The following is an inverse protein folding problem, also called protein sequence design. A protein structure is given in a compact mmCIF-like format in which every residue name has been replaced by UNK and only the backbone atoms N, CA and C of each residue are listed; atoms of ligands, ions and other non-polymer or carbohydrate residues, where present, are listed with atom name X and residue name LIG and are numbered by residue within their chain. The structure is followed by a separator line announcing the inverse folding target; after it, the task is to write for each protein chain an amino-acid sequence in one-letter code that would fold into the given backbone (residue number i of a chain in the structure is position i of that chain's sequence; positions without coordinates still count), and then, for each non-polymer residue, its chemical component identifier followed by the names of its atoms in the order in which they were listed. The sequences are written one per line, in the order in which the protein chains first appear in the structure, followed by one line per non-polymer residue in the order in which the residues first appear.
data_IF_703347769536
#
_entry.id   IF_703347769536
#
_cell.length_a   1.000
_cell.length_b   1.000
_cell.length_c   1.000
_cell.angle_alpha   90.00
_cell.angle_beta   90.00
_cell.angle_gamma   90.00
#
_symmetry.space_group_name_H-M   'P 1'
#
loop_
_entity.id
_entity.type
_entity.pdbx_description
1 polymer ?
#
# COMPACT_ATOMS: atom_id res chain seq x y z
N UNK A 1 16.32 -1.34 34.15
CA UNK A 1 17.05 -0.70 32.63
C UNK A 1 15.22 -1.43 31.73
N UNK A 2 14.68 -0.05 30.97
CA UNK A 2 14.27 0.56 29.73
C UNK A 2 14.38 -0.45 29.08
N UNK A 3 13.52 -0.87 27.84
CA UNK A 3 13.53 -1.29 26.49
C UNK A 3 14.73 -0.40 25.82
N UNK A 4 15.68 -0.74 24.84
CA UNK A 4 16.50 -0.19 24.11
C UNK A 4 15.48 0.48 22.74
N UNK A 5 15.88 1.01 21.95
CA UNK A 5 15.48 1.89 20.86
C UNK A 5 15.36 0.50 19.81
N UNK A 6 16.31 -0.08 20.14
CA UNK A 6 16.37 -1.66 18.82
C UNK A 6 15.18 -2.60 19.59
N UNK A 7 15.16 -2.71 20.64
CA UNK A 7 13.87 -3.43 21.12
C UNK A 7 12.75 -3.50 21.02
N UNK A 8 12.24 -1.71 20.85
CA UNK A 8 11.19 -1.44 20.86
C UNK A 8 10.83 -1.44 19.16
N UNK A 9 11.86 -1.15 17.97
CA UNK A 9 11.57 -0.91 16.67
C UNK A 9 11.69 -2.44 16.28
N UNK A 10 12.23 -3.58 16.95
CA UNK A 10 11.97 -4.74 16.70
C UNK A 10 10.54 -5.60 16.82
N UNK A 11 9.84 -4.96 17.81
CA UNK A 11 8.87 -5.27 18.28
C UNK A 11 7.78 -4.91 17.24
N UNK A 12 8.00 -3.45 17.17
CA UNK A 12 7.16 -2.76 16.14
C UNK A 12 7.66 -3.67 14.33
N UNK A 13 8.60 -3.92 14.10
CA UNK A 13 8.81 -4.51 12.93
C UNK A 13 7.69 -5.99 12.71
N UNK A 14 7.99 -6.87 13.83
CA UNK A 14 7.41 -8.50 14.46
C UNK A 14 5.86 -7.35 14.17
N UNK A 15 5.20 -6.69 14.96
CA UNK A 15 4.00 -6.55 14.63
C UNK A 15 3.15 -5.98 13.22
N UNK A 16 4.19 -4.80 12.74
CA UNK A 16 3.42 -4.68 11.44
C UNK A 16 3.68 -6.09 10.47
N UNK A 17 4.57 -6.47 10.29
CA UNK A 17 4.78 -7.88 9.20
C UNK A 17 4.24 -8.91 9.33
N UNK A 18 3.55 -8.90 10.98
CA UNK A 18 2.79 -9.80 11.11
C UNK A 18 0.82 -9.91 10.56
N UNK A 19 0.90 -8.53 10.55
CA UNK A 19 -0.59 -7.13 10.05
C UNK A 19 -0.50 -7.16 8.77
N UNK A 20 1.28 -7.28 7.79
CA UNK A 20 1.07 -6.89 6.37
C UNK A 20 0.77 -8.21 5.52
N UNK A 21 -0.02 -7.33 4.32
CA UNK A 21 -0.75 -8.87 3.22
C UNK A 21 0.26 -8.80 2.76
N UNK A 22 -0.23 -9.90 1.68
CA UNK A 22 0.80 -10.39 0.60
C UNK A 22 0.44 -9.54 -0.34
N UNK A 23 1.54 -10.08 -1.17
CA UNK A 23 1.59 -9.10 -2.40
C UNK A 23 0.37 -9.51 -3.05
N UNK A 24 -0.02 -8.81 -3.94
CA UNK A 24 -0.78 -9.08 -5.15
C UNK A 24 -0.37 -9.86 -6.33
N UNK A 25 -1.21 -11.01 -6.20
CA UNK A 25 -0.73 -11.76 -7.42
C UNK A 25 -0.51 -11.25 -9.01
N UNK A 26 0.17 -11.04 -9.39
CA UNK A 26 0.25 -10.93 -11.22
C UNK A 26 -0.87 -11.15 -12.10
N UNK A 27 -0.86 -12.97 -11.59
CA UNK A 27 -2.04 -13.72 -12.59
C UNK A 27 -3.59 -13.35 -12.11
N UNK A 28 -3.57 -13.45 -10.89
CA UNK A 28 -4.87 -13.04 -10.39
C UNK A 28 -5.81 -11.47 -10.90
N UNK A 29 -4.65 -10.67 -10.64
CA UNK A 29 -5.27 -9.08 -11.08
C UNK A 29 -5.24 -9.36 -13.04
N UNK A 30 -4.51 -9.72 -13.35
CA UNK A 30 -4.80 -10.58 -15.06
C UNK A 30 -5.64 -11.23 -15.29
N UNK A 31 -6.23 -12.18 -14.64
CA UNK A 31 -7.15 -12.63 -14.56
C UNK A 31 -8.43 -11.97 -14.40
N UNK A 32 -8.66 -11.25 -13.01
CA UNK A 32 -9.80 -10.26 -12.90
C UNK A 32 -10.17 -9.39 -14.22
N UNK A 33 -9.51 -8.76 -14.20
CA UNK A 33 -9.09 -7.42 -15.60
C UNK A 33 -9.72 -8.37 -16.74
N UNK A 34 -9.21 -9.69 -17.14
CA UNK A 34 -9.60 -9.96 -18.20
C UNK A 34 -11.62 -10.13 -18.21
N UNK A 35 -11.91 -10.69 -17.03
CA UNK A 35 -13.14 -10.65 -16.78
C UNK A 35 -14.17 -10.05 -16.91
N UNK A 36 -13.64 -8.48 -16.09
CA UNK A 36 -14.42 -7.57 -15.97
C UNK A 36 -14.03 -6.77 -16.86
N UNK A 37 -12.90 -6.74 -17.56
CA UNK A 37 -13.03 -5.51 -19.27
C UNK A 37 -11.60 -4.79 -18.86
N UNK A 38 -10.60 -4.92 -19.38
CA UNK A 38 -9.17 -4.55 -19.33
C UNK A 38 -8.91 -3.08 -19.83
N UNK A 39 -10.00 -2.74 -20.64
CA UNK A 39 -10.03 -1.05 -21.22
C UNK A 39 -10.85 -0.64 -20.73
N UNK A 40 -11.70 -0.95 -19.57
CA UNK A 40 -12.42 -0.35 -19.59
C UNK A 40 -11.99 1.61 -18.63
N UNK A 41 -12.20 2.42 -18.55
CA UNK A 41 -11.39 3.28 -17.68
C UNK A 41 -11.30 3.05 -16.63
N UNK A 42 -12.39 2.44 -15.71
CA UNK A 42 -12.39 2.28 -14.43
C UNK A 42 -11.53 1.31 -13.96
N UNK A 43 -11.22 0.33 -14.65
CA UNK A 43 -10.79 -0.89 -14.53
C UNK A 43 -9.38 -0.70 -15.07
N UNK A 44 -8.78 0.04 -15.67
CA UNK A 44 -7.69 1.12 -15.98
C UNK A 44 -6.59 1.56 -14.37
N UNK A 45 -7.41 2.52 -14.19
CA UNK A 45 -7.89 3.05 -12.60
C UNK A 45 -7.25 2.23 -11.89
N UNK A 46 -7.95 1.10 -11.82
CA UNK A 46 -8.03 -0.31 -10.45
C UNK A 46 -6.57 -0.42 -10.36
N UNK A 47 -5.93 -0.96 -11.69
CA UNK A 47 -4.75 -1.40 -12.04
C UNK A 47 -4.21 -1.01 -11.80
N UNK A 48 -3.87 0.71 -12.13
CA UNK A 48 -2.78 1.36 -11.51
C UNK A 48 -2.65 2.05 -10.26
N UNK A 49 -3.76 1.84 -9.73
CA UNK A 49 -3.80 1.91 -7.90
C UNK A 49 -3.08 0.64 -7.35
N UNK A 50 -3.68 -0.70 -7.70
CA UNK A 50 -3.09 -1.83 -7.39
C UNK A 50 -1.32 -1.71 -7.51
N UNK A 51 -0.87 -1.47 -8.58
CA UNK A 51 0.35 -1.29 -9.16
C UNK A 51 1.30 -0.29 -8.20
N UNK A 52 0.61 1.09 -7.48
CA UNK A 52 1.03 2.15 -6.92
C UNK A 52 1.26 1.11 -5.53
N UNK A 53 0.14 0.50 -5.20
CA UNK A 53 -0.13 0.03 -3.95
C UNK A 53 0.93 -0.99 -3.50
N UNK A 54 1.11 -1.75 -4.43
CA UNK A 54 2.29 -2.78 -4.84
C UNK A 54 3.38 -2.38 -4.45
N UNK A 55 4.14 -1.51 -4.79
CA UNK A 55 5.19 -0.70 -4.55
C UNK A 55 5.24 -0.25 -3.04
N UNK A 56 4.92 -0.01 -2.53
CA UNK A 56 4.50 0.22 -1.04
C UNK A 56 4.47 -0.51 -0.47
N UNK A 57 3.99 -1.82 -0.27
CA UNK A 57 3.62 -3.12 0.22
C UNK A 57 5.23 -3.61 0.61
N UNK A 58 5.83 -3.39 -0.66
CA UNK A 58 7.33 -3.78 -1.07
C UNK A 58 8.29 -3.55 -0.20
N UNK A 59 8.29 -1.91 -0.51
CA UNK A 59 8.83 -0.96 0.43
C UNK A 59 9.23 -1.64 1.73
N UNK A 60 7.81 -1.24 2.57
CA UNK A 60 7.49 -1.46 3.64
C UNK A 60 8.11 -2.77 4.35
N UNK A 61 7.77 -4.40 3.56
CA UNK A 61 7.81 -5.20 3.74
C UNK A 61 9.49 -5.59 4.03
N UNK A 62 10.49 -4.81 3.12
CA UNK A 62 11.77 -4.91 2.87
C UNK A 62 12.60 -3.79 3.78
N UNK A 63 11.99 -2.81 4.06
CA UNK A 63 12.55 -1.93 5.61
C UNK A 63 12.30 -2.81 6.72
N UNK A 64 11.06 -3.16 7.10
CA UNK A 64 10.68 -4.16 8.08
C UNK A 64 11.92 -5.35 8.73
N UNK A 65 12.06 -6.26 7.05
CA UNK A 65 12.96 -7.29 7.43
C UNK A 65 14.60 -6.38 7.42
N UNK A 66 14.90 -5.75 6.72
CA UNK A 66 16.38 -5.17 6.79
C UNK A 66 16.60 -4.79 8.13
N UNK A 67 15.79 -4.31 8.93
CA UNK A 67 16.04 -3.40 10.16
C UNK A 67 16.11 -4.41 11.11
N UNK A 68 15.44 -5.88 11.09
CA UNK A 68 15.70 -6.83 11.89
C UNK A 68 16.92 -7.43 11.42
N UNK A 69 17.03 -8.10 10.83
CA UNK A 69 18.24 -8.33 10.27
C UNK A 69 20.14 -7.29 10.60
N UNK A 70 19.27 -6.19 10.30
CA UNK A 70 20.00 -5.06 10.56
C UNK A 70 20.64 -4.99 12.00
N UNK A 71 19.47 -4.63 12.89
CA UNK A 71 19.71 -4.81 14.42
C UNK A 71 20.16 -5.92 15.06
N UNK A 72 19.81 -7.09 14.47
CA UNK A 72 20.74 -8.83 15.11
C UNK A 72 22.08 -8.66 14.44
N UNK A 73 22.56 -7.76 13.50
CA UNK A 73 24.18 -7.56 13.64
C UNK A 73 24.12 -8.50 12.28
N UNK A 74 23.10 -8.63 11.06
CA UNK A 74 23.32 -9.92 10.19
C UNK A 74 23.96 -9.04 8.93
N UNK A 75 23.04 -8.08 8.88
CA UNK A 75 23.42 -7.00 8.11
C UNK A 75 24.07 -5.64 8.46
N UNK A 76 24.65 -4.94 7.52
CA UNK A 76 24.97 -3.58 7.65
C UNK A 76 24.04 -2.73 7.89
N UNK A 77 24.03 -1.76 9.50
CA UNK A 77 23.13 -0.81 9.82
C UNK A 77 23.48 0.50 8.73
N UNK A 78 22.91 0.33 7.24
CA UNK A 78 22.94 1.18 6.26
C UNK A 78 22.52 2.96 7.29
N UNK A 79 23.03 4.18 6.71
CA UNK A 79 22.49 5.36 7.19
C UNK A 79 21.08 5.44 6.60
N UNK A 80 20.17 4.98 5.51
CA UNK A 80 19.12 5.04 5.01
C UNK A 80 17.64 3.69 6.27
N UNK A 81 19.17 2.80 6.85
CA UNK A 81 18.14 1.61 8.14
C UNK A 81 18.06 2.56 9.12
N UNK A 82 18.93 3.53 9.69
CA UNK A 82 19.52 3.98 10.77
C UNK A 82 18.46 5.07 10.83
N UNK A 83 17.91 6.28 9.69
CA UNK A 83 16.94 6.80 9.85
C UNK A 83 15.78 6.41 9.53
N UNK A 84 15.31 4.64 9.05
CA UNK A 84 13.94 4.21 9.20
C UNK A 84 13.89 4.22 10.81
N UNK A 85 14.70 3.09 11.49
CA UNK A 85 14.85 2.58 12.90
C UNK A 85 14.79 4.27 13.66
N UNK A 86 15.27 5.27 13.48
CA UNK A 86 14.68 6.63 14.12
C UNK A 86 13.43 6.96 14.28
N UNK A 87 12.90 6.81 12.59
CA UNK A 87 11.62 7.29 12.40
C UNK A 87 10.59 6.42 13.13
N UNK A 88 10.62 5.11 13.16
CA UNK A 88 10.01 4.17 13.54
C UNK A 88 9.74 3.91 15.23
N UNK A 89 11.33 4.81 15.77
CA UNK A 89 11.38 4.61 17.34
C UNK A 89 10.31 5.95 17.52
N UNK A 90 10.26 7.14 16.74
CA UNK A 90 9.91 8.48 16.64
C UNK A 90 8.55 8.30 16.50
N UNK A 91 7.71 7.10 15.78
CA UNK A 91 6.50 7.46 15.56
C UNK A 91 5.83 7.82 14.08
N UNK A 92 6.88 7.92 13.66
CA UNK A 92 6.99 8.56 12.35
C UNK A 92 6.97 8.00 11.25
N UNK A 93 6.35 7.90 10.46
CA UNK A 93 6.96 7.10 8.97
C UNK A 93 8.00 7.48 8.39
N UNK A 94 8.93 6.17 7.58
CA UNK A 94 10.14 6.47 7.11
C UNK A 94 9.95 6.86 5.63
N UNK A 95 11.08 7.67 5.51
CA UNK A 95 11.13 8.40 4.21
C UNK A 95 11.19 7.25 3.23
N UNK A 96 11.89 6.52 3.26
CA UNK A 96 11.38 5.15 2.31
C UNK A 96 9.99 4.80 1.86
N UNK A 97 9.24 4.90 2.78
CA UNK A 97 7.62 4.43 2.16
C UNK A 97 7.20 5.58 1.65
N UNK A 98 7.40 7.13 2.07
CA UNK A 98 7.01 8.26 1.57
C UNK A 98 7.07 8.49 -0.07
N UNK A 99 7.73 7.68 -0.41
CA UNK A 99 8.19 8.03 -2.17
C UNK A 99 6.85 7.98 -3.02
N UNK A 100 5.92 8.69 -3.24
CA UNK A 100 5.03 7.91 -4.26
C UNK A 100 3.84 8.33 -3.29
N UNK A 101 3.79 8.54 -2.20
CA UNK A 101 2.92 8.44 -0.83
C UNK A 101 1.91 9.61 -0.18
N UNK A 102 1.32 9.37 0.43
CA UNK A 102 0.84 10.43 1.52
C UNK A 102 0.84 10.62 2.77
N UNK A 103 0.72 11.97 3.28
CA UNK A 103 1.56 12.55 4.65
C UNK A 103 0.38 11.44 5.47
N UNK A 104 1.05 11.38 6.83
CA UNK A 104 0.43 11.05 8.04
C UNK A 104 0.84 11.01 9.10
N UNK A 105 0.12 11.61 10.08
CA UNK A 105 1.23 12.07 11.37
C UNK A 105 1.92 11.17 12.32
N UNK A 106 0.96 9.66 12.05
CA UNK A 106 1.99 8.84 12.57
C UNK A 106 2.17 7.72 11.83
N UNK A 107 3.19 6.62 11.79
CA UNK A 107 3.64 5.17 11.47
C UNK A 107 2.40 4.48 11.66
N UNK A 108 1.78 4.46 12.85
CA UNK A 108 0.62 3.57 12.87
C UNK A 108 -0.28 3.94 11.88
N UNK A 109 -0.72 5.34 12.02
CA UNK A 109 -2.12 5.84 11.26
C UNK A 109 -1.92 5.31 9.50
N UNK A 110 -0.67 5.71 9.44
CA UNK A 110 0.16 5.31 7.88
C UNK A 110 -0.36 3.83 7.58
N UNK A 111 0.33 2.75 8.55
CA UNK A 111 -0.10 1.78 8.06
C UNK A 111 -1.53 1.08 8.55
N UNK A 112 -2.33 1.79 8.91
CA UNK A 112 -3.58 1.43 8.91
C UNK A 112 -4.48 2.19 7.57
N UNK A 113 -3.89 2.83 7.31
CA UNK A 113 -4.57 3.18 5.92
C UNK A 113 -4.31 2.42 4.87
N UNK A 114 -2.75 2.09 4.96
CA UNK A 114 -2.32 0.76 3.81
C UNK A 114 -3.15 -0.24 3.76
N UNK A 115 -3.66 -0.78 5.10
CA UNK A 115 -4.19 -1.99 5.33
C UNK A 115 -5.54 -1.97 4.81
N UNK A 116 -6.15 -0.54 4.99
CA UNK A 116 -7.34 -0.35 3.62
C UNK A 116 -7.95 -0.21 3.06
N UNK A 117 -6.61 0.24 2.35
CA UNK A 117 -6.13 0.34 1.04
C UNK A 117 -6.21 -0.91 0.22
N UNK A 118 -5.54 -1.70 1.09
CA UNK A 118 -4.98 -3.03 0.56
C UNK A 118 -6.83 -3.73 0.34
N UNK A 119 -7.25 -3.90 1.10
CA UNK A 119 -8.57 -4.55 1.54
C UNK A 119 -9.69 -4.09 0.29
N UNK A 120 -9.54 -2.58 0.15
CA UNK A 120 -10.33 -2.30 -1.04
C UNK A 120 -9.99 -2.71 -2.55
N UNK A 121 -9.11 -2.75 -2.51
CA UNK A 121 -8.49 -3.46 -3.92
C UNK A 121 -8.60 -5.14 -3.88
N UNK A 122 -7.90 -5.61 -3.20
CA UNK A 122 -7.95 -7.22 -2.90
C UNK A 122 -9.68 -7.67 -2.76
N UNK A 123 -10.40 -6.91 -2.44
CA UNK A 123 -11.96 -7.03 -2.44
C UNK A 123 -12.77 -7.09 -4.23
N UNK A 124 -11.80 -5.55 -4.59
CA UNK A 124 -12.03 -6.01 -6.26
C UNK A 124 -11.92 -7.11 -6.54
N UNK A 125 -10.71 -7.49 -6.80
CA UNK A 125 -9.80 -8.64 -7.02
C UNK A 125 -10.90 -9.60 -6.96
N UNK A 126 -11.05 -9.81 -5.85
CA UNK A 126 -11.72 -11.10 -5.42
C UNK A 126 -13.19 -11.49 -5.85
N UNK A 127 -13.86 -10.53 -5.32
CA UNK A 127 -15.19 -10.07 -5.60
C UNK A 127 -15.97 -9.73 -6.90
N UNK A 128 -14.68 -8.94 -7.72
CA UNK A 128 -15.41 -7.93 -8.58
C UNK A 128 -15.77 -6.39 -8.04
N UNK A 129 -15.59 -5.62 -9.03
CA UNK A 129 -16.28 -4.07 -8.63
C UNK A 129 -16.86 -3.52 -7.29
N UNK A 130 -16.46 -2.91 -6.24
CA UNK A 130 -17.74 -2.81 -5.00
C UNK A 130 -18.59 -1.64 -5.56
N UNK A 131 -19.65 -1.77 -5.42
CA UNK A 131 -20.63 -0.77 -5.16
C UNK A 131 -20.75 0.67 -4.47
N UNK A 132 -19.44 0.94 -3.49
CA UNK A 132 -19.22 2.14 -3.18
C UNK A 132 -17.74 1.96 -3.35
N UNK A 133 -16.90 2.72 -2.90
CA UNK A 133 -15.59 3.31 -2.93
C UNK A 133 -15.51 4.30 -1.80
N UNK A 134 -14.26 4.11 -0.88
CA UNK A 134 -13.87 4.74 -0.08
C UNK A 134 -12.91 6.06 -1.15
N UNK A 135 -12.74 6.73 -0.85
CA UNK A 135 -12.51 8.08 -1.99
C UNK A 135 -10.97 8.42 -1.45
N UNK A 136 -10.70 8.57 -0.52
CA UNK A 136 -9.39 8.65 0.74
C UNK A 136 -8.81 7.79 -0.08
N UNK A 137 -8.87 6.29 -0.18
CA UNK A 137 -8.15 5.51 -0.01
C UNK A 137 -7.74 5.23 -1.57
N UNK A 138 -7.88 6.40 -2.69
CA UNK A 138 -7.09 6.78 -3.77
C UNK A 138 -6.14 7.30 -3.90
N UNK A 139 -4.92 7.21 -4.64
CA UNK A 139 -3.79 7.40 -5.01
C UNK A 139 -4.02 8.75 -6.00
N UNK A 140 -4.69 8.50 -6.66
CA UNK A 140 -5.29 9.66 -8.18
C UNK A 140 -7.04 9.48 -7.59
N UNK A 141 -7.92 10.21 -6.95
CA UNK A 141 -9.36 10.29 -6.98
C UNK A 141 -9.57 10.90 -8.23
N UNK A 142 -8.87 11.91 -8.25
CA UNK A 142 -9.27 12.77 -9.80
C UNK A 142 -10.01 12.08 -10.73
N UNK A 143 -8.52 11.10 -11.01
CA UNK A 143 -8.49 10.26 -12.52
C UNK A 143 -9.39 9.57 -11.96
N UNK A 144 -10.03 8.37 -11.17
CA UNK A 144 -10.68 7.59 -10.92
C UNK A 144 -11.99 8.28 -11.46
N UNK A 145 -12.82 9.77 -10.98
CA UNK A 145 -13.71 10.37 -10.98
C UNK A 145 -14.24 10.63 -12.57
N UNK A 146 -12.51 11.22 -13.61
CA UNK A 146 -12.49 11.26 -14.49
C UNK A 146 -13.03 9.71 -15.31
N UNK A 147 -12.72 8.81 -15.06
CA UNK A 147 -12.38 7.53 -15.63
C UNK A 147 -14.35 6.53 -15.78
N UNK A 148 -15.14 7.51 -14.23
CA UNK A 148 -16.84 6.69 -14.25
C UNK A 148 -17.49 7.85 -14.86
N UNK A 149 -16.96 9.13 -14.78
CA UNK A 149 -17.81 9.70 -16.23
C UNK A 149 -17.64 9.32 -17.43
N UNK A 150 -15.84 8.81 -18.08
CA UNK A 150 -16.12 8.85 -19.01
C UNK A 150 -17.13 7.06 -19.47
N UNK A 151 -16.70 6.11 -18.72
CA UNK A 151 -17.59 5.14 -18.62
C UNK A 151 -19.46 5.54 -18.80
N UNK A 152 -20.12 6.22 -17.62
CA UNK A 152 -21.02 6.43 -17.68
C UNK A 152 -21.76 7.72 -19.09
N UNK A 153 -20.75 8.60 -19.87
CA UNK A 153 -20.99 9.18 -20.83
C UNK A 153 -21.01 7.97 -22.48
N UNK A 154 -20.48 6.87 -22.48
CA UNK A 154 -20.17 6.18 -23.48
C UNK A 154 -21.52 5.02 -23.38
N UNK A 155 -22.08 5.35 -22.18
CA UNK A 155 -23.56 4.05 -21.91
C UNK A 155 -24.59 5.30 -22.04
N UNK A 156 -24.29 6.21 -22.21
CA UNK A 156 -26.08 6.80 -22.38
C UNK A 156 -25.70 7.66 -23.91
N UNK A 157 -24.23 7.68 -24.49
CA UNK A 157 -24.68 8.04 -26.21
C UNK A 157 -24.79 6.90 -27.16
N UNK A 158 -24.60 5.26 -26.58
CA UNK A 158 -25.22 4.28 -27.24
C UNK A 158 -26.71 3.66 -26.99
N UNK A 159 -27.66 4.90 -26.32
CA UNK A 159 -28.98 5.12 -26.48
C UNK A 159 -29.79 6.25 -27.34
#
# INVERSE_FOLDING_TARGET
GGKSREDVVTEMCIDLLGKLPKDFGAEEIRACLSRIGVTKPVNVCFRQEVDVLQVSLRAVRNTLKDLQLAIAGTIVMSDTLADALNAMFQAKVPQLWLKGAWYSPTVGIWFQVLIQRYEQWDRWTRQGRPKSFWLPGFSNGQGFLTAMLQEVSRSRSGR
#
